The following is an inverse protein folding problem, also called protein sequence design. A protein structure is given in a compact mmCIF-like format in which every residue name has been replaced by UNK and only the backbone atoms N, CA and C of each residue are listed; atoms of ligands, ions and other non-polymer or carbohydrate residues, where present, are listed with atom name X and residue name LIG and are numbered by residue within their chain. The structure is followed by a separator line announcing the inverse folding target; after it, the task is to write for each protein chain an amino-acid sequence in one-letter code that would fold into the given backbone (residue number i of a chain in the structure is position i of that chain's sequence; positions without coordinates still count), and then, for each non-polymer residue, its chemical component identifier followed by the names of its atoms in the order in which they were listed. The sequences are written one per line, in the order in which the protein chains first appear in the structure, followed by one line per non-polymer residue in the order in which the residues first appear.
data_IF_921691480406
#
_entry.id   IF_921691480406
#
_cell.length_a   1.000
_cell.length_b   1.000
_cell.length_c   1.000
_cell.angle_alpha   90.00
_cell.angle_beta   90.00
_cell.angle_gamma   90.00
#
_symmetry.space_group_name_H-M   'P 1'
#
loop_
_entity.id
_entity.type
_entity.pdbx_description
1 polymer ?
#
# COMPACT_ATOMS: atom_id res chain seq x y z
N UNK A 1 7.43 -19.82 -10.52
CA UNK A 1 7.15 -18.16 -10.47
C UNK A 1 8.42 -17.57 -9.76
N UNK A 2 9.19 -16.91 -10.21
CA UNK A 2 10.43 -16.56 -9.98
C UNK A 2 10.07 -15.70 -8.15
N UNK A 3 10.72 -16.74 -7.59
CA UNK A 3 11.01 -16.06 -5.94
C UNK A 3 11.91 -14.67 -5.82
N UNK A 4 11.12 -13.91 -6.10
CA UNK A 4 11.57 -11.98 -6.39
C UNK A 4 11.86 -11.54 -4.75
N UNK A 5 13.46 -12.30 -4.04
CA UNK A 5 13.58 -11.60 -2.97
C UNK A 5 14.16 -9.95 -3.17
N UNK A 6 13.43 -9.31 -3.17
CA UNK A 6 13.80 -8.17 -2.72
C UNK A 6 14.53 -7.25 -1.36
N UNK A 7 15.60 -7.35 -1.66
CA UNK A 7 15.37 -6.54 -0.10
C UNK A 7 15.44 -5.03 0.16
N UNK A 8 14.37 -4.65 0.66
CA UNK A 8 13.87 -2.98 0.51
C UNK A 8 14.58 -2.30 1.12
N UNK A 9 16.08 -2.88 2.02
CA UNK A 9 16.56 -1.94 3.05
C UNK A 9 18.15 -1.65 2.29
N UNK A 10 18.04 -2.67 1.21
CA UNK A 10 19.44 -2.30 0.42
C UNK A 10 19.17 -1.46 -0.78
N UNK A 11 18.13 -2.03 -1.47
CA UNK A 11 17.52 -0.75 -2.12
C UNK A 11 17.66 0.44 -2.03
N UNK A 12 16.90 1.16 -0.58
CA UNK A 12 17.27 2.20 -0.17
C UNK A 12 18.40 2.72 0.16
N UNK A 13 19.45 1.79 0.68
CA UNK A 13 20.35 2.04 1.07
C UNK A 13 21.53 2.23 -0.03
N UNK A 14 21.65 1.62 -1.22
CA UNK A 14 21.79 2.19 -2.57
C UNK A 14 21.39 3.40 -3.01
N UNK A 15 20.08 3.84 -3.14
CA UNK A 15 19.03 4.92 -3.30
C UNK A 15 20.46 6.29 -2.40
N UNK A 16 20.51 5.93 -1.06
CA UNK A 16 21.73 6.71 -0.43
C UNK A 16 22.52 7.12 -0.34
N UNK A 17 23.32 5.87 -1.10
CA UNK A 17 24.90 5.75 -1.44
C UNK A 17 25.21 7.08 -3.14
N UNK A 18 23.91 6.76 -3.69
CA UNK A 18 24.02 7.23 -5.14
C UNK A 18 23.89 8.62 -4.67
N UNK A 19 22.91 9.50 -4.01
CA UNK A 19 22.64 10.75 -3.53
C UNK A 19 23.88 11.23 -2.78
N UNK A 20 24.50 10.54 -1.74
CA UNK A 20 25.76 11.05 -1.12
C UNK A 20 26.73 11.43 -2.25
N UNK A 21 26.95 10.37 -2.63
CA UNK A 21 28.32 10.42 -4.31
C UNK A 21 28.03 11.80 -4.83
N UNK A 22 26.39 12.01 -5.57
CA UNK A 22 26.00 13.52 -6.09
C UNK A 22 26.58 14.10 -5.65
N UNK A 23 26.09 14.53 -4.30
CA UNK A 23 26.48 15.65 -3.24
C UNK A 23 27.81 15.99 -3.03
N UNK A 24 28.74 14.77 -2.96
CA UNK A 24 30.01 14.89 -2.63
C UNK A 24 30.42 15.59 -3.81
N UNK A 25 30.25 14.97 -4.80
CA UNK A 25 30.74 15.69 -6.42
C UNK A 25 30.06 17.03 -6.57
N UNK A 26 29.25 17.70 -6.14
CA UNK A 26 28.35 18.97 -6.15
C UNK A 26 29.48 19.83 -5.14
N UNK A 27 29.68 19.00 -4.17
CA UNK A 27 30.65 20.39 -2.77
C UNK A 27 31.90 20.00 -3.38
N UNK A 28 32.55 19.38 -4.44
CA UNK A 28 33.61 19.31 -4.57
C UNK A 28 34.27 20.48 -5.21
N UNK A 29 35.13 20.73 -4.63
CA UNK A 29 35.37 22.50 -5.38
C UNK A 29 36.59 22.42 -6.88
N UNK A 30 36.32 23.83 -7.39
CA UNK A 30 36.58 23.97 -8.60
C UNK A 30 38.00 24.20 -8.59
N UNK A 31 39.35 23.16 -8.57
CA UNK A 31 40.35 23.88 -8.59
C UNK A 31 41.34 24.29 -10.03
N UNK A 32 41.02 24.15 -10.95
CA UNK A 32 41.20 24.01 -12.29
C UNK A 32 41.81 25.31 -12.52
N UNK A 33 40.88 26.52 -12.39
CA UNK A 33 41.24 27.73 -11.91
C UNK A 33 42.41 28.22 -11.44
N UNK A 34 42.90 28.31 -9.83
CA UNK A 34 43.61 27.83 -9.92
C UNK A 34 44.57 27.61 -9.78
N UNK A 35 44.44 25.78 -10.31
CA UNK A 35 45.94 25.41 -10.68
C UNK A 35 46.14 25.78 -11.69
N UNK A 36 45.88 26.20 -12.92
CA UNK A 36 45.79 27.30 -14.09
C UNK A 36 47.10 27.68 -13.78
N UNK A 37 46.47 28.36 -12.92
CA UNK A 37 47.80 30.03 -12.52
C UNK A 37 49.05 29.51 -12.32
N UNK A 38 49.00 28.35 -11.27
CA UNK A 38 50.41 27.91 -11.29
C UNK A 38 51.72 27.25 -12.66
N UNK A 39 50.71 27.26 -13.14
CA UNK A 39 52.02 26.36 -14.65
C UNK A 39 52.60 27.75 -15.34
N UNK A 40 52.21 28.59 -15.02
CA UNK A 40 53.50 29.65 -15.38
C UNK A 40 53.60 29.41 -17.01
N UNK A 41 52.53 29.40 -17.67
CA UNK A 41 52.44 29.30 -19.13
C UNK A 41 51.32 29.35 -19.30
N UNK A 42 50.76 30.23 -20.48
CA UNK A 42 49.75 30.80 -20.54
C UNK A 42 49.04 29.29 -21.56
N UNK A 43 49.84 28.53 -22.45
CA UNK A 43 49.20 27.40 -23.19
C UNK A 43 48.84 26.33 -22.32
N UNK A 44 49.78 26.13 -21.75
CA UNK A 44 49.07 25.28 -20.37
C UNK A 44 48.36 24.92 -19.43
N UNK A 45 48.18 26.60 -18.92
CA UNK A 45 47.03 26.86 -18.15
C UNK A 45 45.54 27.16 -18.96
N UNK A 46 45.77 27.40 -20.45
CA UNK A 46 44.48 26.97 -21.25
C UNK A 46 44.22 25.23 -21.31
N UNK A 47 45.29 24.48 -21.35
CA UNK A 47 44.73 23.24 -21.24
C UNK A 47 44.27 22.79 -20.08
N UNK A 48 44.43 23.36 -18.64
CA UNK A 48 43.91 22.82 -17.23
C UNK A 48 42.83 23.79 -16.90
N UNK A 49 42.84 24.71 -17.70
CA UNK A 49 41.33 25.52 -17.62
C UNK A 49 39.95 24.01 -18.58
N UNK A 50 40.51 24.29 -19.87
CA UNK A 50 39.74 23.26 -20.83
C UNK A 50 39.69 22.19 -20.14
N UNK A 51 40.22 21.29 -19.38
CA UNK A 51 39.95 20.22 -18.54
C UNK A 51 39.01 20.69 -17.51
N UNK A 52 39.43 21.48 -16.64
CA UNK A 52 38.26 22.05 -15.62
C UNK A 52 37.10 21.95 -16.28
N UNK A 53 36.75 22.65 -17.25
CA UNK A 53 35.22 23.07 -17.79
C UNK A 53 34.97 21.30 -18.31
N UNK A 54 35.42 20.74 -19.07
CA UNK A 54 34.92 19.66 -19.74
C UNK A 54 35.00 18.27 -18.23
N UNK A 55 35.66 18.42 -17.04
CA UNK A 55 35.44 17.88 -16.05
C UNK A 55 34.37 17.92 -15.36
N UNK A 56 33.84 19.45 -15.57
CA UNK A 56 32.76 19.94 -14.73
C UNK A 56 31.48 19.57 -15.72
N UNK A 57 31.47 19.40 -16.57
CA UNK A 57 30.68 19.18 -17.52
C UNK A 57 30.22 17.40 -17.32
N UNK A 58 31.00 16.71 -17.47
CA UNK A 58 31.13 15.47 -16.74
C UNK A 58 30.96 14.97 -15.95
N UNK A 59 30.93 15.59 -14.56
CA UNK A 59 30.40 15.72 -13.19
C UNK A 59 29.20 16.20 -13.30
N UNK A 60 28.30 17.18 -14.00
CA UNK A 60 27.45 17.65 -13.96
C UNK A 60 26.63 16.42 -14.55
N UNK A 61 27.03 16.13 -15.64
CA UNK A 61 26.12 14.68 -15.53
C UNK A 61 26.19 13.55 -15.19
N UNK A 62 27.29 13.13 -14.74
CA UNK A 62 27.35 12.11 -13.23
C UNK A 62 26.81 13.00 -12.17
N UNK A 63 26.80 13.56 -12.10
CA UNK A 63 25.33 14.05 -10.51
C UNK A 63 23.99 13.75 -11.29
N UNK A 64 23.43 14.12 -12.42
CA UNK A 64 22.14 13.66 -12.76
C UNK A 64 21.86 12.56 -13.24
N UNK A 65 22.61 11.61 -13.72
CA UNK A 65 22.61 10.06 -13.44
C UNK A 65 22.59 9.21 -12.21
N UNK A 66 23.37 9.70 -11.36
CA UNK A 66 23.21 9.48 -9.90
C UNK A 66 22.09 9.85 -8.94
N UNK A 67 21.84 11.19 -9.00
CA UNK A 67 20.37 11.70 -8.99
C UNK A 67 19.25 10.41 -9.56
N UNK A 68 19.35 10.32 -10.91
CA UNK A 68 18.33 9.59 -11.13
C UNK A 68 18.17 8.42 -11.10
N UNK A 69 18.90 7.52 -10.99
CA UNK A 69 18.80 6.42 -10.09
C UNK A 69 18.50 6.05 -8.71
N UNK A 70 18.65 7.53 -7.53
CA UNK A 70 18.21 7.68 -6.53
C UNK A 70 16.73 7.52 -6.78
N UNK A 71 15.82 8.18 -7.51
CA UNK A 71 14.66 8.52 -7.75
C UNK A 71 14.07 7.39 -8.20
N UNK A 72 15.21 6.73 -9.20
CA UNK A 72 14.09 5.60 -9.48
C UNK A 72 14.40 4.10 -8.40
N UNK A 73 14.86 4.37 -7.23
CA UNK A 73 15.53 2.97 -6.59
C UNK A 73 14.49 3.35 -5.73
N UNK A 74 13.54 4.82 -5.43
CA UNK A 74 12.95 5.21 -3.91
C UNK A 74 11.68 4.58 -4.61
N UNK A 75 11.25 5.01 -5.94
CA UNK A 75 10.30 4.86 -6.56
C UNK A 75 9.88 3.31 -6.89
N UNK A 76 10.74 2.46 -6.64
CA UNK A 76 10.58 1.23 -6.83
C UNK A 76 10.09 0.68 -5.58
N UNK A 77 10.81 1.26 -4.17
CA UNK A 77 10.58 0.97 -2.99
C UNK A 77 9.21 1.48 -2.62
N UNK A 78 9.00 2.58 -2.58
CA UNK A 78 7.65 3.10 -2.43
C UNK A 78 6.39 2.10 -3.43
N UNK A 79 6.79 1.79 -4.23
CA UNK A 79 5.41 0.81 -5.40
C UNK A 79 5.22 -0.13 -4.52
N UNK A 80 6.63 -0.48 -3.90
CA UNK A 80 6.65 -2.22 -3.04
C UNK A 80 5.81 -1.86 -2.13
N UNK A 81 6.08 -0.68 -0.95
CA UNK A 81 5.67 -0.40 0.15
C UNK A 81 3.97 -0.22 0.07
N UNK A 82 2.94 0.48 -1.34
CA UNK A 82 2.01 0.94 -1.74
C UNK A 82 1.50 -0.48 -1.84
N UNK A 83 2.25 -1.04 -2.62
CA UNK A 83 1.46 -2.96 -2.98
C UNK A 83 1.24 -3.44 -1.70
N UNK A 84 2.38 -3.74 -0.45
CA UNK A 84 2.23 -4.19 0.22
C UNK A 84 0.91 -3.58 1.16
N UNK A 85 0.70 -2.52 1.37
CA UNK A 85 -0.51 -2.46 2.35
C UNK A 85 -1.24 -1.81 1.73
N UNK A 86 -1.75 -2.05 0.28
CA UNK A 86 -2.85 -2.61 -0.53
C UNK A 86 -3.20 -4.12 -0.14
N UNK A 87 -2.41 -4.84 0.16
CA UNK A 87 -2.29 -6.68 0.11
C UNK A 87 -2.94 -6.46 1.39
N UNK A 88 -2.46 -6.01 2.93
CA UNK A 88 -3.01 -6.01 3.68
C UNK A 88 -4.08 -5.39 4.32
N UNK A 89 -4.57 -4.21 3.62
CA UNK A 89 -6.04 -3.87 3.64
C UNK A 89 -6.72 -4.97 2.84
N UNK A 90 -6.58 -5.15 1.86
CA UNK A 90 -7.52 -6.28 1.25
C UNK A 90 -7.89 -7.34 1.95
N UNK A 91 -6.71 -8.25 3.05
CA UNK A 91 -6.81 -9.34 3.62
C UNK A 91 -7.94 -9.00 4.58
N UNK A 92 -7.67 -7.68 5.30
CA UNK A 92 -8.21 -7.40 6.29
C UNK A 92 -9.67 -7.43 6.13
N UNK A 93 -10.17 -6.36 5.33
CA UNK A 93 -11.44 -6.28 4.48
C UNK A 93 -11.77 -7.43 4.01
N UNK A 94 -11.56 -8.55 3.96
CA UNK A 94 -11.93 -10.14 3.87
C UNK A 94 -12.28 -10.57 4.31
N UNK A 95 -11.31 -10.59 5.64
CA UNK A 95 -11.87 -11.21 6.95
C UNK A 95 -12.75 -10.60 7.76
N UNK A 96 -13.25 -9.53 7.79
CA UNK A 96 -13.85 -8.74 8.17
C UNK A 96 -15.14 -9.30 7.44
N UNK A 97 -15.42 -9.02 6.20
CA UNK A 97 -16.53 -9.59 5.51
C UNK A 97 -16.65 -11.35 6.06
N UNK A 98 -15.83 -11.75 6.38
CA UNK A 98 -16.10 -13.46 6.54
C UNK A 98 -16.42 -13.19 7.94
N UNK A 99 -16.32 -12.70 8.85
CA UNK A 99 -16.71 -12.20 10.43
C UNK A 99 -17.61 -12.08 10.19
N UNK A 100 -18.34 -11.03 9.40
CA UNK A 100 -19.75 -10.45 9.26
C UNK A 100 -20.67 -11.48 8.79
N UNK A 101 -20.24 -12.30 7.59
CA UNK A 101 -21.06 -13.61 7.72
C UNK A 101 -21.07 -14.70 8.31
N UNK A 102 -20.13 -14.61 9.21
CA UNK A 102 -20.25 -16.04 10.21
C UNK A 102 -21.05 -15.16 11.52
N UNK A 103 -21.07 -13.84 11.83
CA UNK A 103 -22.31 -13.53 12.93
C UNK A 103 -23.90 -13.62 12.10
N UNK A 104 -23.72 -13.18 11.14
CA UNK A 104 -25.36 -13.38 10.40
C UNK A 104 -25.80 -14.56 10.54
N UNK A 105 -24.88 -15.86 9.94
CA UNK A 105 -25.21 -17.53 10.10
C UNK A 105 -25.32 -17.69 11.39
N UNK A 106 -24.97 -16.72 12.28
CA UNK A 106 -25.02 -17.21 14.20
C UNK A 106 -26.39 -16.97 14.60
N UNK A 107 -26.32 -15.47 13.74
CA UNK A 107 -27.96 -14.98 14.27
C UNK A 107 -28.93 -15.75 13.81
N UNK A 108 -28.94 -15.84 12.74
CA UNK A 108 -30.30 -17.04 12.13
C UNK A 108 -30.05 -18.33 12.70
N UNK A 109 -28.93 -19.26 13.80
CA UNK A 109 -28.94 -20.11 14.33
C UNK A 109 -29.51 -19.90 15.41
N UNK A 110 -29.64 -18.51 16.40
CA UNK A 110 -30.30 -18.07 17.12
C UNK A 110 -32.09 -18.10 17.23
N UNK A 111 -32.10 -17.73 16.07
CA UNK A 111 -33.43 -17.20 16.06
C UNK A 111 -33.98 -18.71 16.01
N UNK A 112 -34.85 -19.21 16.71
CA UNK A 112 -35.38 -20.36 17.73
C UNK A 112 -37.16 -20.22 16.95
N UNK A 113 -37.37 -20.79 15.88
CA UNK A 113 -38.56 -20.64 15.17
C UNK A 113 -39.83 -20.75 16.00
N UNK A 114 -40.19 -20.21 16.29
CA UNK A 114 -41.47 -20.31 17.58
C UNK A 114 -42.52 -20.88 16.58
N UNK A 115 -42.88 -22.31 17.05
CA UNK A 115 -43.89 -23.07 16.41
C UNK A 115 -44.96 -22.57 16.43
N UNK A 116 -45.75 -22.89 15.30
CA UNK A 116 -47.15 -22.46 14.56
C UNK A 116 -48.09 -22.78 16.10
N UNK A 117 -49.09 -22.30 16.08
CA UNK A 117 -50.18 -22.43 16.94
C UNK A 117 -50.39 -23.62 16.91
N UNK A 118 -51.25 -24.65 17.30
CA UNK A 118 -51.69 -25.77 17.23
C UNK A 118 -53.50 -25.85 17.01
N UNK A 119 -53.73 -26.12 15.47
CA UNK A 119 -54.79 -26.11 15.40
C UNK A 119 -55.81 -26.73 16.57
N UNK A 120 -56.74 -26.04 17.09
CA UNK A 120 -57.67 -26.43 18.05
C UNK A 120 -58.39 -27.26 17.45
N UNK A 121 -59.10 -28.33 17.99
CA UNK A 121 -59.94 -29.22 17.80
C UNK A 121 -61.34 -28.38 17.89
N UNK A 122 -62.17 -28.84 17.01
CA UNK A 122 -63.68 -28.06 17.09
C UNK A 122 -64.60 -28.86 17.68
N UNK A 123 -64.75 -28.57 18.68
CA UNK A 123 -66.06 -29.55 19.75
C UNK A 123 -67.05 -29.92 18.73
N UNK A 124 -66.65 -31.58 18.74
CA UNK A 124 -67.96 -32.06 18.14
C UNK A 124 -69.44 -31.67 18.92
N UNK A 125 -70.50 -31.17 18.02
CA UNK A 125 -72.10 -30.86 18.48
C UNK A 125 -72.69 -31.98 19.42
N UNK A 126 -72.81 -31.78 20.55
CA UNK A 126 -73.28 -32.39 21.84
C UNK A 126 -75.39 -32.74 21.40
N UNK A 127 -75.67 -33.66 21.81
CA UNK A 127 -77.09 -34.11 20.85
C UNK A 127 -78.28 -32.93 21.65
N UNK A 128 -79.12 -32.63 20.48
CA UNK A 128 -80.11 -31.38 20.97
C UNK A 128 -81.25 -32.36 21.84
N UNK A 129 -81.30 -31.85 23.17
CA UNK A 129 -82.27 -32.03 24.11
C UNK A 129 -83.60 -31.30 23.50
N UNK A 130 -85.16 -32.20 23.03
CA UNK A 130 -86.07 -32.34 22.63
C UNK A 130 -87.02 -31.05 23.77
N UNK A 131 -88.22 -30.00 23.04
CA UNK A 131 -88.74 -29.09 24.42
C UNK A 131 -89.89 -29.52 24.91
N UNK A 132 -90.08 -29.20 25.74
CA UNK A 132 -91.55 -28.82 26.25
C UNK A 132 -91.96 -27.73 26.69
N UNK A 133 -92.44 -27.08 25.92
CA UNK A 133 -94.05 -26.52 25.84
C UNK A 133 -94.89 -25.56 26.71
N UNK A 134 -95.35 -24.66 26.75
CA UNK A 134 -95.93 -23.22 26.95
C UNK A 134 -96.24 -23.27 28.08
N UNK A 135 -96.03 -21.94 28.34
CA UNK A 135 -97.32 -21.43 29.56
C UNK A 135 -97.29 -20.30 30.42
N UNK A 136 -97.49 -19.28 29.96
CA UNK A 136 -98.51 -18.43 30.78
C UNK A 136 -98.19 -17.15 32.22
N UNK A 137 -98.34 -15.84 31.72
CA UNK A 137 -98.59 -14.72 32.29
C UNK A 137 -97.35 -13.65 32.55
#
# INVERSE_FOLDING_TARGET
MSDLKIDVSEVLSSASRAERIAGDFSTAERIADETAGYTGHDGLAGKVRDFGGKWDIARGKLEDNLTFIADYLRAVVDTFEDLDTDLAAAVQQSRSGDAAAAADVRDAASATPTPAPAPVPTPTPGPAPTPPTDGDR
#
